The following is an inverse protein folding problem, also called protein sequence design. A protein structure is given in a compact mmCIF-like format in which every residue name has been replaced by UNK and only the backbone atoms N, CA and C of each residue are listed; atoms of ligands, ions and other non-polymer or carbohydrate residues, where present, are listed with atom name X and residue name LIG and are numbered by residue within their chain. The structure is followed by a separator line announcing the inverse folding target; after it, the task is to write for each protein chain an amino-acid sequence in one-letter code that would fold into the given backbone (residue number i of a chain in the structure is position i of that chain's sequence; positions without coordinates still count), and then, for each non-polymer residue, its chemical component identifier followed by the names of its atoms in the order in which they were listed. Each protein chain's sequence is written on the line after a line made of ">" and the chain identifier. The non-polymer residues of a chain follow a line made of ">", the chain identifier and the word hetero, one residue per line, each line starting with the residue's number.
data_IF_797877658404
#
_entry.id   IF_797877658404
#
_cell.length_a   1.000
_cell.length_b   1.000
_cell.length_c   1.000
_cell.angle_alpha   90.00
_cell.angle_beta   90.00
_cell.angle_gamma   90.00
#
_symmetry.space_group_name_H-M   'P 1'
#
loop_
_entity.id
_entity.type
_entity.pdbx_description
1 polymer ?
#
# COMPACT_ATOMS: atom_id res chain seq x y z
N UNK A 1 -5.26 -3.53 52.45
CA UNK A 1 -6.26 -4.17 51.30
C UNK A 1 -6.08 -3.23 50.11
N UNK A 2 -4.93 -3.33 49.52
CA UNK A 2 -4.43 -3.55 48.48
C UNK A 2 -5.04 -3.81 47.28
N UNK A 3 -5.83 -3.26 46.31
CA UNK A 3 -6.51 -3.44 45.18
C UNK A 3 -5.59 -3.76 43.65
N UNK A 4 -5.82 -4.44 43.46
CA UNK A 4 -4.88 -5.53 42.18
C UNK A 4 -5.62 -4.08 40.67
N UNK A 5 -4.25 -3.80 40.50
CA UNK A 5 -4.12 -2.95 39.46
C UNK A 5 -4.88 -3.95 38.22
N UNK A 6 -5.96 -3.99 37.66
CA UNK A 6 -6.13 -4.31 36.35
C UNK A 6 -5.24 -4.18 35.83
N UNK A 7 -5.01 -5.14 34.91
CA UNK A 7 -4.10 -5.31 33.64
C UNK A 7 -3.95 -4.29 32.57
N UNK A 8 -4.17 -3.29 32.19
CA UNK A 8 -3.88 -2.32 31.28
C UNK A 8 -4.04 -3.51 29.77
N UNK A 9 -5.24 -3.24 29.39
CA UNK A 9 -4.89 -4.26 27.71
C UNK A 9 -4.31 -3.06 26.99
N UNK A 10 -2.82 -3.78 26.84
CA UNK A 10 -2.27 -2.87 26.06
C UNK A 10 -2.93 -3.22 24.87
N UNK A 11 -3.69 -2.23 23.90
CA UNK A 11 -4.20 -2.21 22.49
C UNK A 11 -2.75 -1.99 21.48
N UNK A 12 -2.21 -2.33 20.79
CA UNK A 12 -1.32 -2.63 20.59
C UNK A 12 -1.42 -1.95 18.89
N UNK A 13 -1.58 -0.76 18.17
CA UNK A 13 -1.92 -0.26 17.47
C UNK A 13 -1.54 -1.17 16.11
N UNK A 14 -2.36 -1.44 15.44
CA UNK A 14 -1.89 -2.14 14.01
C UNK A 14 -0.95 -1.21 13.22
N UNK A 15 0.21 -1.69 13.30
CA UNK A 15 1.16 -0.89 11.99
C UNK A 15 0.80 -1.53 10.54
N UNK A 16 -0.07 -0.96 10.23
CA UNK A 16 -0.25 -1.44 8.66
C UNK A 16 0.64 -0.97 7.39
N UNK A 17 1.95 -1.74 7.80
CA UNK A 17 2.78 -1.67 6.69
C UNK A 17 2.09 -2.04 5.03
N UNK A 18 1.27 -1.17 4.69
CA UNK A 18 0.66 -1.17 3.49
C UNK A 18 1.29 -1.28 2.14
N UNK A 19 1.47 -2.56 2.36
CA UNK A 19 2.70 -2.69 0.80
C UNK A 19 1.78 -3.75 -0.31
N UNK A 20 2.18 -3.68 -1.34
CA UNK A 20 1.47 -4.15 -2.29
C UNK A 20 2.09 -5.52 -3.07
N UNK A 21 0.98 -6.74 -3.24
CA UNK A 21 2.30 -8.12 -3.59
C UNK A 21 1.56 -9.19 -4.01
N UNK A 22 1.33 -10.02 -5.25
CA UNK A 22 0.40 -10.61 -5.60
C UNK A 22 0.79 -12.05 -5.74
N UNK A 23 -0.14 -13.33 -6.29
CA UNK A 23 0.43 -14.67 -6.41
C UNK A 23 -0.18 -15.02 -7.53
N UNK A 24 0.07 -16.03 -8.26
CA UNK A 24 0.09 -16.48 -9.73
C UNK A 24 -0.95 -17.70 -9.78
N UNK A 25 -2.13 -17.91 -10.48
CA UNK A 25 -2.62 -19.14 -10.68
C UNK A 25 -1.77 -19.74 -11.78
N UNK A 26 -1.54 -20.69 -12.05
CA UNK A 26 -0.79 -21.61 -13.17
C UNK A 26 -1.65 -21.36 -14.02
N UNK A 27 -1.04 -21.30 -15.60
CA UNK A 27 -1.32 -20.90 -16.87
C UNK A 27 -1.98 -22.49 -17.43
N UNK A 28 -2.94 -22.46 -17.69
CA UNK A 28 -3.56 -23.58 -18.61
C UNK A 28 -2.56 -23.65 -20.13
N UNK A 29 -2.37 -24.99 -20.81
CA UNK A 29 -1.96 -24.81 -22.17
C UNK A 29 -2.67 -24.54 -23.37
N UNK A 30 -2.49 -23.44 -24.07
CA UNK A 30 -3.43 -23.57 -25.64
C UNK A 30 -3.16 -22.72 -26.47
N UNK A 31 -2.30 -22.34 -26.62
CA UNK A 31 -2.30 -21.49 -27.73
C UNK A 31 -2.67 -22.21 -29.36
N UNK A 32 -4.10 -21.44 -29.85
CA UNK A 32 -4.10 -21.51 -31.32
C UNK A 32 -3.34 -20.11 -32.09
N UNK A 33 -2.77 -20.78 -33.39
CA UNK A 33 -1.69 -19.16 -34.15
C UNK A 33 -3.25 -18.48 -34.42
N UNK A 34 -2.56 -17.12 -33.97
CA UNK A 34 -3.00 -15.66 -34.75
C UNK A 34 -2.76 -15.51 -36.10
N UNK A 35 -3.77 -14.53 -36.75
CA UNK A 35 -3.11 -14.36 -37.92
C UNK A 35 -2.20 -13.16 -37.87
N UNK A 36 -1.12 -13.31 -39.02
CA UNK A 36 0.01 -12.03 -38.89
C UNK A 36 -0.36 -10.91 -39.23
N UNK A 37 -1.57 -10.32 -39.57
CA UNK A 37 -1.87 -9.14 -39.86
C UNK A 37 -2.80 -8.24 -38.70
N UNK A 38 -2.88 -9.06 -37.44
CA UNK A 38 -2.64 -8.22 -36.59
C UNK A 38 -1.47 -7.68 -35.68
N UNK A 39 -0.40 -8.23 -35.93
CA UNK A 39 1.01 -7.94 -35.14
C UNK A 39 0.92 -6.37 -36.07
N UNK A 40 1.38 -5.80 -37.08
CA UNK A 40 1.73 -4.80 -37.73
C UNK A 40 1.11 -3.57 -36.88
N UNK A 41 -0.11 -3.50 -36.29
CA UNK A 41 -0.84 -2.72 -35.43
C UNK A 41 -0.41 -2.45 -34.08
N UNK A 42 0.72 -3.10 -33.28
CA UNK A 42 1.14 -3.29 -32.25
C UNK A 42 2.32 -2.51 -31.95
N UNK A 43 2.80 -1.55 -33.37
CA UNK A 43 4.44 -1.13 -32.81
C UNK A 43 3.82 0.54 -32.68
N UNK A 44 4.53 0.77 -31.44
CA UNK A 44 4.71 2.39 -31.15
C UNK A 44 3.72 3.10 -29.89
N UNK A 45 3.47 1.95 -28.66
CA UNK A 45 3.56 3.35 -27.99
C UNK A 45 4.82 3.36 -27.19
N UNK A 46 5.16 4.48 -27.03
CA UNK A 46 6.57 5.06 -26.84
C UNK A 46 6.43 4.02 -25.37
N UNK A 47 7.63 5.11 -24.47
CA UNK A 47 7.66 4.77 -22.84
C UNK A 47 6.48 4.96 -21.90
N UNK A 48 6.23 4.17 -21.14
CA UNK A 48 4.98 4.52 -20.56
C UNK A 48 5.35 5.32 -19.49
N UNK A 49 4.57 6.30 -19.05
CA UNK A 49 4.46 7.20 -18.03
C UNK A 49 3.27 7.51 -17.75
N UNK A 50 2.67 8.26 -16.70
CA UNK A 50 1.72 8.14 -16.16
C UNK A 50 1.51 10.00 -16.76
N UNK A 51 -0.27 9.76 -16.72
CA UNK A 51 -0.87 10.73 -17.80
C UNK A 51 -1.94 11.45 -16.83
N UNK A 52 -2.66 12.55 -17.15
CA UNK A 52 -3.89 13.02 -16.55
C UNK A 52 -4.91 12.25 -16.70
N UNK A 53 -5.97 12.21 -15.89
CA UNK A 53 -7.32 10.97 -16.14
C UNK A 53 -7.85 11.42 -14.70
N UNK A 54 -9.39 10.44 -14.48
CA UNK A 54 -9.55 10.69 -13.38
C UNK A 54 -9.81 8.95 -13.42
N UNK A 55 -9.96 8.30 -11.60
CA UNK A 55 -9.68 6.84 -11.88
C UNK A 55 -10.35 7.07 -10.65
N UNK A 56 -11.20 5.75 -10.53
CA UNK A 56 -11.85 5.43 -9.34
C UNK A 56 -11.71 3.88 -8.87
N UNK A 57 -11.25 3.75 -7.81
CA UNK A 57 -10.56 2.85 -6.94
C UNK A 57 -11.23 2.12 -5.92
N UNK A 58 -11.03 0.70 -6.32
CA UNK A 58 -11.85 0.14 -5.20
C UNK A 58 -10.42 -0.87 -4.56
N UNK A 59 -9.82 -0.46 -3.27
CA UNK A 59 -8.75 -1.03 -2.18
C UNK A 59 -9.32 -2.23 -1.33
N UNK A 60 -9.15 -3.09 -1.91
CA UNK A 60 -9.14 -4.37 -0.97
C UNK A 60 -7.74 -4.98 -0.07
N UNK A 61 -8.24 -4.65 1.06
CA UNK A 61 -7.30 -5.14 1.91
C UNK A 61 -7.13 -6.07 3.41
N UNK A 62 -6.59 -7.19 3.68
CA UNK A 62 -6.82 -8.23 4.10
C UNK A 62 -5.47 -8.71 5.16
N UNK A 63 -5.65 -8.22 6.08
CA UNK A 63 -4.49 -8.47 7.15
C UNK A 63 -4.43 -9.66 8.20
N UNK A 64 -3.77 -10.42 8.16
CA UNK A 64 -3.79 -11.81 9.55
C UNK A 64 -2.23 -11.35 10.17
N UNK A 65 -3.17 -11.19 11.77
CA UNK A 65 -1.49 -10.39 12.43
C UNK A 65 -2.03 -12.04 13.58
N UNK A 66 -0.44 -12.97 13.94
CA UNK A 66 -0.20 -13.24 14.46
C UNK A 66 0.74 -12.75 15.66
N UNK A 67 0.64 -12.62 17.03
CA UNK A 67 1.47 -12.08 17.85
C UNK A 67 1.21 -12.85 19.40
N UNK A 68 2.23 -12.98 20.02
CA UNK A 68 2.47 -13.34 20.97
C UNK A 68 2.50 -13.05 22.23
N UNK A 69 1.37 -12.53 22.85
CA UNK A 69 1.77 -11.74 23.91
C UNK A 69 1.93 -12.72 25.49
N UNK A 70 2.87 -12.21 26.63
CA UNK A 70 2.46 -12.72 28.22
C UNK A 70 1.15 -13.66 28.64
N UNK A 71 0.04 -13.03 28.00
CA UNK A 71 -1.09 -13.75 28.45
C UNK A 71 -1.81 -14.97 27.41
N UNK A 72 -1.09 -15.56 26.57
CA UNK A 72 -1.36 -16.20 25.29
C UNK A 72 -1.28 -15.56 23.67
N UNK A 73 -1.32 -16.54 22.59
CA UNK A 73 -1.27 -15.88 21.65
C UNK A 73 -2.65 -15.36 21.16
N UNK A 74 -2.41 -14.31 20.18
CA UNK A 74 -3.32 -13.34 20.07
C UNK A 74 -3.45 -13.43 18.01
N UNK A 75 -4.73 -13.53 17.07
CA UNK A 75 -4.33 -13.50 15.98
C UNK A 75 -5.80 -12.64 15.77
N UNK A 76 -5.31 -11.34 14.82
CA UNK A 76 -6.20 -10.18 14.26
C UNK A 76 -6.39 -10.86 13.12
N UNK A 77 -7.43 -10.67 12.50
CA UNK A 77 -7.97 -10.48 11.44
C UNK A 77 -8.51 -8.97 10.99
N UNK A 78 -7.97 -8.22 9.66
CA UNK A 78 -8.74 -7.17 9.62
C UNK A 78 -8.96 -7.12 8.01
N UNK A 79 -10.30 -6.67 7.95
CA UNK A 79 -10.69 -6.59 6.18
C UNK A 79 -11.31 -5.36 5.92
N UNK A 80 -10.73 -4.22 5.30
CA UNK A 80 -11.18 -3.28 4.90
C UNK A 80 -11.40 -3.25 3.29
N UNK A 81 -12.34 -2.09 2.84
CA UNK A 81 -12.48 -1.88 1.47
C UNK A 81 -12.88 -0.47 1.13
N UNK A 82 -11.68 0.12 0.70
CA UNK A 82 -11.57 1.50 0.70
C UNK A 82 -11.95 1.71 -1.08
N UNK A 83 -13.12 2.66 -1.44
CA UNK A 83 -13.53 3.17 -2.41
C UNK A 83 -12.85 4.75 -2.62
N UNK A 84 -11.93 5.25 -3.56
CA UNK A 84 -10.82 6.14 -3.40
C UNK A 84 -11.46 7.07 -4.92
N UNK A 85 -11.32 7.99 -5.21
CA UNK A 85 -11.29 8.85 -6.87
C UNK A 85 -10.05 9.48 -6.64
N UNK A 86 -9.23 9.18 -7.75
CA UNK A 86 -8.15 10.19 -7.90
C UNK A 86 -8.34 10.87 -9.44
N UNK A 87 -7.87 12.05 -9.21
CA UNK A 87 -7.85 13.31 -9.96
C UNK A 87 -6.36 13.50 -10.67
N UNK A 88 -5.98 12.94 -11.95
CA UNK A 88 -4.41 13.32 -11.67
C UNK A 88 -4.74 14.87 -12.81
N UNK A 89 -4.38 16.12 -12.96
CA UNK A 89 -4.90 17.20 -13.88
C UNK A 89 -2.70 17.94 -14.60
N UNK A 90 -3.04 17.45 -15.79
CA UNK A 90 -1.87 18.14 -16.19
C UNK A 90 -2.25 19.63 -16.88
N UNK A 91 -0.78 19.80 -17.44
CA UNK A 91 0.57 19.33 -18.36
C UNK A 91 1.45 19.20 -17.09
N UNK A 92 2.20 18.27 -16.86
CA UNK A 92 3.18 18.08 -15.71
C UNK A 92 3.79 19.25 -15.58
N UNK A 93 4.13 20.28 -13.98
CA UNK A 93 5.46 20.93 -14.53
C UNK A 93 6.57 20.66 -13.27
N UNK A 94 7.46 21.96 -13.09
CA UNK A 94 8.58 20.94 -12.16
C UNK A 94 8.63 20.16 -11.45
N UNK A 95 7.28 19.74 -10.82
CA UNK A 95 6.68 19.15 -9.69
C UNK A 95 5.94 18.00 -9.70
N UNK A 96 6.07 17.91 -10.80
CA UNK A 96 4.80 16.31 -12.02
C UNK A 96 3.48 17.11 -11.98
N UNK A 97 2.30 16.31 -11.77
CA UNK A 97 1.26 16.74 -12.26
C UNK A 97 0.69 17.01 -10.42
N UNK A 98 -0.61 18.00 -10.60
CA UNK A 98 -1.38 18.42 -9.18
C UNK A 98 -1.93 16.55 -9.38
N UNK A 99 -2.42 16.63 -8.26
CA UNK A 99 -3.32 15.15 -7.91
C UNK A 99 -4.28 15.42 -6.69
N UNK A 100 -5.44 15.39 -6.86
CA UNK A 100 -6.31 14.79 -5.69
C UNK A 100 -6.84 13.67 -5.45
N UNK A 101 -7.04 13.27 -4.31
CA UNK A 101 -7.26 11.72 -3.95
C UNK A 101 -8.22 11.86 -2.66
N UNK A 102 -9.59 11.37 -3.20
CA UNK A 102 -10.86 11.71 -2.37
C UNK A 102 -11.28 9.96 -2.10
N UNK A 103 -11.37 9.79 -0.76
CA UNK A 103 -11.95 8.75 -0.29
C UNK A 103 -13.56 8.99 -0.11
N UNK A 104 -14.22 8.40 -1.09
CA UNK A 104 -15.43 7.99 -1.35
C UNK A 104 -16.23 7.28 0.26
N UNK A 105 -15.20 5.77 0.31
CA UNK A 105 -16.21 5.07 1.44
C UNK A 105 -15.04 4.29 2.21
N UNK A 106 -14.99 4.03 3.19
CA UNK A 106 -14.29 3.01 3.71
C UNK A 106 -14.98 2.17 4.36
N UNK A 107 -15.07 0.69 4.22
CA UNK A 107 -16.18 -0.31 4.73
C UNK A 107 -14.81 -1.35 5.20
N UNK A 108 -15.36 -1.69 6.42
CA UNK A 108 -14.56 -3.06 7.07
C UNK A 108 -15.45 -4.28 7.31
N UNK A 109 -15.13 -5.17 6.94
CA UNK A 109 -15.02 -6.59 7.07
C UNK A 109 -15.77 -7.18 8.22
N UNK A 110 -17.24 -7.63 8.87
CA UNK A 110 -17.71 -7.96 10.14
C UNK A 110 -16.88 -8.41 11.01
N UNK A 111 -16.15 -9.02 10.76
CA UNK A 111 -14.74 -9.66 11.93
C UNK A 111 -13.86 -8.77 11.82
N UNK A 112 -13.39 -7.51 11.81
CA UNK A 112 -12.31 -6.85 11.59
C UNK A 112 -12.92 -5.83 13.41
N UNK A 113 -11.82 -6.31 13.93
CA UNK A 113 -11.81 -5.28 15.38
C UNK A 113 -11.16 -4.00 14.86
N UNK A 114 -12.29 -3.01 14.83
CA UNK A 114 -11.32 -1.44 14.84
C UNK A 114 -10.42 -1.03 15.68
N UNK A 115 -9.54 -0.05 16.17
CA UNK A 115 -9.06 0.42 17.40
C UNK A 115 -10.35 1.43 17.64
N UNK A 116 -10.68 1.56 19.08
CA UNK A 116 -11.45 2.60 19.69
C UNK A 116 -11.52 3.68 19.22
N UNK A 117 -12.31 4.38 19.12
CA UNK A 117 -12.53 6.02 18.33
C UNK A 117 -12.29 5.96 17.24
N UNK A 118 -12.01 4.70 16.49
CA UNK A 118 -12.24 4.93 14.76
C UNK A 118 -13.48 4.98 14.07
N UNK A 119 -13.53 6.11 13.58
CA UNK A 119 -15.07 6.90 12.90
C UNK A 119 -14.33 6.34 11.04
N UNK A 120 -14.60 5.18 11.02
CA UNK A 120 -14.85 5.04 8.91
C UNK A 120 -15.72 5.93 8.59
N UNK A 121 -16.77 6.22 8.84
CA UNK A 121 -18.05 7.22 8.42
C UNK A 121 -17.30 9.01 8.47
N UNK A 122 -15.95 9.11 8.97
CA UNK A 122 -15.52 10.63 9.00
C UNK A 122 -14.65 10.23 7.82
N UNK A 123 -14.61 9.31 7.33
CA UNK A 123 -13.40 9.28 5.83
C UNK A 123 -14.30 9.89 4.91
N UNK A 124 -15.50 9.35 5.07
CA UNK A 124 -15.90 9.83 3.63
C UNK A 124 -15.87 10.99 3.32
N UNK A 125 -15.70 11.64 2.10
CA UNK A 125 -15.24 12.54 1.11
C UNK A 125 -13.68 13.64 1.88
N UNK A 126 -13.26 13.04 2.75
CA UNK A 126 -11.59 13.12 2.85
C UNK A 126 -10.99 13.21 1.49
N UNK A 127 -10.22 14.73 1.25
CA UNK A 127 -9.49 14.86 0.28
C UNK A 127 -7.76 15.14 0.27
N UNK A 128 -7.11 14.52 -0.18
CA UNK A 128 -5.61 14.99 -0.22
C UNK A 128 -5.26 15.61 -1.54
N UNK A 129 -4.93 16.78 -1.33
CA UNK A 129 -4.28 17.70 -2.47
C UNK A 129 -2.79 17.32 -3.13
N UNK A 130 -2.07 16.62 -3.54
CA UNK A 130 -0.89 16.17 -3.50
C UNK A 130 0.03 16.93 -5.26
N UNK A 131 1.19 16.69 -5.04
CA UNK A 131 1.76 16.29 -6.40
C UNK A 131 2.17 14.98 -7.12
N UNK A 132 2.18 14.18 -8.03
CA UNK A 132 2.56 12.93 -8.36
C UNK A 132 3.61 13.45 -9.43
N UNK A 133 4.75 12.82 -8.87
CA UNK A 133 6.37 12.95 -9.67
C UNK A 133 5.76 12.45 -10.82
N UNK A 134 6.54 12.61 -12.10
CA UNK A 134 6.42 11.98 -12.97
C UNK A 134 7.27 10.21 -13.09
N UNK A 135 7.75 10.09 -11.90
CA UNK A 135 8.03 8.65 -11.51
C UNK A 135 6.92 8.21 -10.93
N UNK A 136 6.11 8.75 -10.12
CA UNK A 136 4.58 7.82 -9.39
C UNK A 136 5.18 8.34 -7.69
N UNK A 137 5.96 9.55 -7.38
CA UNK A 137 5.88 9.71 -6.17
C UNK A 137 4.98 11.00 -5.60
N UNK A 138 4.22 10.56 -4.68
CA UNK A 138 3.16 11.61 -4.00
C UNK A 138 4.25 12.69 -2.96
N UNK A 139 4.31 13.44 -2.91
CA UNK A 139 4.85 14.17 -1.88
C UNK A 139 3.68 15.83 -1.61
N UNK A 140 4.17 15.97 -0.48
CA UNK A 140 3.54 17.23 0.15
C UNK A 140 1.48 17.01 0.00
N UNK A 141 1.02 15.80 0.66
CA UNK A 141 0.14 15.56 0.60
C UNK A 141 -0.84 16.14 1.44
N UNK A 142 -1.69 16.97 1.73
CA UNK A 142 -2.70 17.89 2.27
C UNK A 142 -3.80 17.66 2.80
N UNK A 143 -4.38 16.79 3.19
CA UNK A 143 -5.90 16.49 3.75
C UNK A 143 -6.84 17.70 3.86
N UNK A 144 -8.13 17.74 3.49
CA UNK A 144 -9.06 18.83 3.50
C UNK A 144 -9.48 18.69 4.96
N UNK A 145 -9.24 17.47 6.09
CA UNK A 145 -9.67 17.86 6.94
C UNK A 145 -8.73 17.22 8.04
N UNK A 146 -7.46 17.73 8.17
CA UNK A 146 -6.54 17.09 9.15
C UNK A 146 -6.63 16.69 10.17
N UNK A 147 -7.78 16.76 11.16
CA UNK A 147 -8.35 15.89 12.36
C UNK A 147 -8.98 14.60 11.94
N UNK A 148 -9.47 14.76 10.99
CA UNK A 148 -10.13 13.36 10.69
C UNK A 148 -9.21 12.50 10.25
N UNK A 149 -7.82 12.90 9.19
CA UNK A 149 -6.83 12.54 8.73
C UNK A 149 -6.18 12.14 9.42
N UNK A 150 -5.57 12.76 10.67
CA UNK A 150 -4.78 12.01 12.08
C UNK A 150 -5.70 10.97 12.76
N UNK A 151 -6.72 10.78 13.04
CA UNK A 151 -7.45 9.88 13.23
C UNK A 151 -7.38 8.64 12.57
N UNK A 152 -7.76 8.49 11.44
CA UNK A 152 -7.13 7.45 10.23
C UNK A 152 -5.81 7.19 9.57
N UNK A 153 -4.68 7.59 10.32
CA UNK A 153 -3.36 7.91 10.22
C UNK A 153 -3.00 6.35 9.30
N UNK A 154 -3.34 5.63 10.47
CA UNK A 154 -2.87 4.06 10.30
C UNK A 154 -3.67 3.55 9.29
N UNK A 155 -5.00 3.77 8.94
CA UNK A 155 -5.63 3.03 7.75
C UNK A 155 -4.89 3.60 6.33
N UNK A 156 -4.91 4.85 6.40
CA UNK A 156 -4.85 5.21 5.31
C UNK A 156 -2.86 5.47 4.92
N UNK A 157 -2.55 4.93 5.64
CA UNK A 157 -0.46 5.10 5.81
C UNK A 157 -0.08 5.07 4.05
N UNK A 158 -0.89 3.88 3.63
CA UNK A 158 -0.68 3.46 2.35
C UNK A 158 -0.81 4.08 0.84
N UNK A 159 -1.67 5.39 1.01
CA UNK A 159 -1.41 6.22 0.12
C UNK A 159 -0.48 6.50 -0.53
N UNK A 160 0.82 6.90 0.62
CA UNK A 160 2.10 7.17 0.04
C UNK A 160 2.70 6.60 -1.05
N UNK A 161 2.80 5.37 -0.83
CA UNK A 161 3.04 3.95 -1.78
C UNK A 161 2.12 3.62 -2.96
N UNK A 162 0.92 4.11 -3.06
CA UNK A 162 -0.06 4.27 -4.00
C UNK A 162 0.38 3.68 -5.83
N UNK A 163 0.78 5.16 -5.79
CA UNK A 163 1.59 5.10 -7.20
C UNK A 163 2.97 4.31 -7.64
N UNK A 164 3.21 3.03 -8.08
CA UNK A 164 4.18 2.51 -8.23
C UNK A 164 5.33 3.29 -8.99
N UNK A 165 6.21 3.13 -8.55
CA UNK A 165 7.68 3.99 -9.00
C UNK A 165 7.76 3.47 -10.41
N UNK A 166 8.01 4.54 -11.47
CA UNK A 166 8.17 4.25 -12.85
C UNK A 166 9.93 5.07 -12.83
N UNK A 167 10.70 4.52 -14.08
CA UNK A 167 11.73 5.35 -14.37
C UNK A 167 11.99 6.23 -14.83
N UNK A 168 12.64 7.43 -14.72
CA UNK A 168 12.19 8.77 -15.87
C UNK A 168 12.04 8.90 -16.98
N UNK A 169 12.79 7.81 -17.27
CA UNK A 169 12.46 7.98 -18.86
C UNK A 169 11.40 6.79 -19.46
N UNK A 170 10.68 6.64 -18.55
CA UNK A 170 9.79 5.31 -18.62
C UNK A 170 9.75 4.53 -18.56
N UNK A 171 8.59 3.26 -18.98
CA UNK A 171 9.04 1.86 -18.77
C UNK A 171 8.24 1.31 -20.31
N UNK A 172 9.74 0.65 -20.58
CA UNK A 172 10.00 -0.27 -22.08
C UNK A 172 9.53 -1.68 -21.88
N UNK A 173 8.79 -2.60 -22.62
CA UNK A 173 8.33 -4.04 -22.14
C UNK A 173 9.44 -4.82 -22.17
N UNK A 174 9.65 -5.56 -20.98
CA UNK A 174 11.44 -6.46 -20.83
C UNK A 174 12.11 -5.39 -19.84
N UNK A 175 11.99 -4.17 -19.86
CA UNK A 175 12.61 -3.30 -19.08
C UNK A 175 12.49 -3.88 -17.44
N UNK A 176 13.39 -3.82 -16.72
CA UNK A 176 13.74 -3.86 -15.61
C UNK A 176 14.41 -2.72 -14.43
N UNK A 177 14.00 -2.01 -13.30
CA UNK A 177 14.36 -1.02 -12.54
C UNK A 177 14.45 -1.34 -10.97
N UNK A 178 15.24 -0.38 -10.22
CA UNK A 178 14.71 -0.83 -8.80
C UNK A 178 14.68 0.53 -8.01
N UNK A 179 14.30 0.71 -7.29
CA UNK A 179 13.96 2.22 -6.72
C UNK A 179 13.87 1.65 -4.53
N UNK A 180 14.86 2.56 -4.26
CA UNK A 180 15.36 2.78 -2.60
C UNK A 180 13.76 3.80 -1.85
N UNK A 181 13.43 3.46 -0.78
CA UNK A 181 12.40 4.29 -0.18
C UNK A 181 12.99 4.32 1.52
N UNK A 182 12.95 5.43 1.84
CA UNK A 182 12.95 5.59 3.46
C UNK A 182 12.05 6.81 4.00
N UNK A 183 11.00 5.67 4.64
CA UNK A 183 10.02 6.99 5.27
C UNK A 183 10.51 6.51 7.12
N UNK A 184 9.98 8.29 7.11
CA UNK A 184 9.47 8.11 9.35
C UNK A 184 8.36 8.57 9.21
N UNK A 185 8.00 7.75 9.99
CA UNK A 185 6.17 8.39 10.28
C UNK A 185 6.59 8.25 11.93
N UNK A 186 5.69 9.54 12.43
CA UNK A 186 5.77 10.24 13.82
C UNK A 186 4.07 10.36 14.11
N UNK A 187 4.12 9.29 15.35
CA UNK A 187 2.44 9.09 15.54
C UNK A 187 2.69 9.29 17.13
N UNK A 188 2.41 10.38 17.72
CA UNK A 188 2.24 10.76 18.55
C UNK A 188 3.70 10.37 19.38
N UNK A 189 3.91 10.19 20.19
CA UNK A 189 5.42 10.07 21.04
C UNK A 189 6.13 8.70 20.48
N UNK A 190 5.58 8.12 18.88
CA UNK A 190 6.19 7.00 18.82
C UNK A 190 7.11 7.61 17.31
N UNK A 191 7.98 7.07 17.00
CA UNK A 191 8.59 7.52 15.62
C UNK A 191 8.80 6.03 15.29
N UNK A 192 8.52 5.82 14.05
CA UNK A 192 9.10 4.24 13.10
C UNK A 192 9.37 4.82 12.03
N UNK A 193 10.83 4.18 11.77
CA UNK A 193 11.35 4.58 10.39
C UNK A 193 11.45 3.12 9.45
N UNK A 194 10.21 2.83 7.81
CA UNK A 194 10.81 1.89 7.26
C UNK A 194 11.44 2.33 6.11
N UNK A 195 12.09 1.10 5.79
CA UNK A 195 13.11 1.21 4.49
C UNK A 195 13.07 0.34 3.82
N UNK A 196 13.02 0.29 2.43
CA UNK A 196 12.44 -0.29 1.70
C UNK A 196 13.37 -0.37 0.33
N UNK A 197 13.67 -1.75 -0.44
CA UNK A 197 14.35 -1.61 -1.63
C UNK A 197 13.35 -2.55 -2.77
N UNK A 198 12.84 -1.63 -3.58
CA UNK A 198 11.66 -2.72 -4.48
C UNK A 198 12.72 -2.83 -5.97
N UNK A 199 12.33 -3.82 -6.34
CA UNK A 199 12.43 -4.38 -7.83
C UNK A 199 11.30 -4.64 -8.93
N UNK A 200 11.73 -4.05 -9.72
CA UNK A 200 10.64 -3.99 -10.68
C UNK A 200 10.79 -4.55 -11.99
N UNK A 201 10.05 -5.21 -12.59
CA UNK A 201 10.16 -5.76 -13.92
C UNK A 201 8.53 -5.83 -14.68
N UNK A 202 8.80 -4.78 -15.86
CA UNK A 202 8.06 -4.76 -16.93
C UNK A 202 7.84 -6.34 -17.92
N UNK A 203 6.56 -6.85 -18.30
CA UNK A 203 6.36 -7.82 -19.13
C UNK A 203 5.98 -7.09 -20.32
N UNK A 204 5.07 -7.71 -21.28
CA UNK A 204 4.90 -7.23 -22.61
C UNK A 204 3.53 -6.67 -22.39
N UNK A 205 3.25 -6.11 -23.22
CA UNK A 205 2.20 -5.47 -23.57
C UNK A 205 1.10 -6.41 -23.83
N UNK A 206 -0.37 -6.80 -23.51
CA UNK A 206 -1.11 -7.46 -23.43
C UNK A 206 -2.38 -6.96 -23.65
N UNK A 207 -3.25 -7.26 -24.89
CA UNK A 207 -4.47 -6.81 -25.04
C UNK A 207 -6.26 -7.48 -24.51
N UNK A 208 -5.77 -7.32 -23.42
CA UNK A 208 -7.26 -7.71 -21.72
C UNK A 208 -8.42 -6.38 -22.44
N UNK A 209 -9.16 -7.72 -22.79
CA UNK A 209 -10.57 -6.97 -22.80
C UNK A 209 -10.80 -5.44 -23.55
N UNK A 210 -9.96 -5.66 -24.53
CA UNK A 210 -10.02 -4.48 -25.74
C UNK A 210 -8.81 -3.17 -25.09
N UNK A 211 -8.58 -3.19 -24.11
CA UNK A 211 -7.71 -2.27 -24.36
C UNK A 211 -6.23 -2.71 -23.74
N UNK A 212 -4.94 -2.21 -24.50
CA UNK A 212 -3.44 -2.87 -23.90
C UNK A 212 -3.16 -2.29 -22.95
N UNK A 213 -2.29 -3.15 -22.19
CA UNK A 213 -2.09 -3.00 -20.34
C UNK A 213 -0.70 -3.76 -20.62
N UNK A 214 0.21 -2.92 -19.76
CA UNK A 214 1.33 -3.27 -19.65
C UNK A 214 1.35 -3.77 -17.93
N UNK A 215 2.04 -5.04 -17.68
CA UNK A 215 1.97 -5.98 -16.53
C UNK A 215 3.34 -5.77 -15.83
N UNK A 216 3.66 -5.01 -14.33
CA UNK A 216 4.55 -5.03 -14.34
C UNK A 216 4.57 -6.14 -12.74
N UNK A 217 5.74 -6.96 -12.70
CA UNK A 217 5.83 -7.65 -11.38
C UNK A 217 6.79 -6.64 -10.35
N UNK A 218 6.46 -6.81 -9.10
CA UNK A 218 7.41 -6.06 -7.86
C UNK A 218 7.58 -7.53 -7.04
N UNK A 219 8.64 -7.14 -6.49
CA UNK A 219 9.32 -7.78 -5.24
C UNK A 219 9.85 -6.15 -4.50
N UNK A 220 9.64 -6.48 -2.86
CA UNK A 220 9.97 -5.72 -2.27
C UNK A 220 10.58 -6.33 -1.07
N UNK A 221 12.02 -5.88 -0.08
CA UNK A 221 12.39 -6.22 0.58
C UNK A 221 12.20 -5.20 1.64
N UNK A 222 12.06 -5.12 2.80
CA UNK A 222 11.48 -3.79 3.72
C UNK A 222 12.61 -4.64 5.03
N UNK A 223 12.81 -3.10 5.83
CA UNK A 223 13.11 -3.40 7.11
C UNK A 223 12.25 -2.36 7.88
N UNK A 224 11.68 -2.55 8.96
CA UNK A 224 11.07 -0.98 10.56
C UNK A 224 12.09 -1.34 11.03
N UNK A 225 12.23 0.12 11.98
CA UNK A 225 12.43 -0.49 13.14
C UNK A 225 11.95 1.23 13.61
N UNK A 226 11.61 1.62 14.75
CA UNK A 226 11.07 2.51 16.15
C UNK A 226 11.26 2.25 16.99
N UNK A 227 10.69 3.37 17.84
CA UNK A 227 10.93 3.85 19.51
C UNK A 227 9.68 4.55 19.50
N UNK A 228 9.50 4.49 20.75
CA UNK A 228 7.82 5.41 21.24
C UNK A 228 7.72 5.03 22.62
N UNK A 229 6.67 5.51 23.18
CA UNK A 229 5.70 5.28 24.29
C UNK A 229 4.26 4.89 24.26
N UNK A 230 3.90 3.63 24.78
CA UNK A 230 2.53 3.32 24.60
C UNK A 230 1.80 2.85 26.20
N UNK A 231 0.88 3.28 26.45
CA UNK A 231 0.17 3.00 27.75
C UNK A 231 1.23 3.07 29.00
N UNK A 232 2.01 4.34 28.64
CA UNK A 232 3.05 4.52 29.76
C UNK A 232 4.48 3.51 30.11
N UNK A 233 4.35 2.91 29.17
CA UNK A 233 5.67 1.73 28.64
C UNK A 233 6.26 2.34 27.50
N UNK A 234 7.84 2.66 27.79
CA UNK A 234 8.59 2.85 26.77
C UNK A 234 8.34 1.30 25.79
N UNK A 235 8.82 1.41 24.60
CA UNK A 235 8.78 0.35 23.85
C UNK A 235 10.19 0.59 22.06
N UNK A 236 10.66 -0.45 21.91
CA UNK A 236 11.51 -0.59 20.93
C UNK A 236 10.52 -1.50 19.96
N UNK A 237 10.76 -1.59 18.68
CA UNK A 237 10.27 -2.37 17.21
C UNK A 237 11.17 -2.85 16.38
N UNK A 238 11.25 -3.83 16.30
CA UNK A 238 12.49 -4.24 14.56
C UNK A 238 11.95 -5.07 14.07
N UNK A 239 12.02 -4.73 12.74
CA UNK A 239 11.50 -6.33 11.87
C UNK A 239 11.92 -5.87 10.37
N UNK A 240 11.35 -7.55 10.05
CA UNK A 240 11.65 -7.41 8.24
C UNK A 240 10.49 -8.03 7.90
N UNK A 241 10.50 -7.56 6.31
CA UNK A 241 9.63 -7.76 5.55
C UNK A 241 10.01 -8.58 4.19
N UNK A 242 9.02 -9.25 3.76
CA UNK A 242 9.37 -9.73 2.21
C UNK A 242 7.88 -8.96 1.45
N UNK A 243 7.59 -8.62 -0.04
CA UNK A 243 6.63 -8.42 -0.70
C UNK A 243 7.30 -8.27 -2.15
N UNK A 244 6.09 -9.15 -2.68
CA UNK A 244 5.60 -9.73 -3.97
C UNK A 244 4.63 -8.78 -4.84
N UNK A 245 4.51 -8.91 -5.90
CA UNK A 245 3.20 -8.51 -6.36
C UNK A 245 2.87 -8.24 -8.10
N UNK A 246 2.09 -8.33 -8.92
CA UNK A 246 1.72 -7.51 -10.14
C UNK A 246 0.95 -6.88 -10.26
N UNK A 247 1.22 -5.47 -11.03
CA UNK A 247 0.91 -4.38 -11.30
C UNK A 247 0.13 -4.07 -12.93
N UNK A 248 -0.49 -3.45 -12.61
CA UNK A 248 -1.17 -3.28 -14.33
C UNK A 248 -1.32 -1.79 -14.20
N UNK A 249 -1.21 -1.17 -16.06
CA UNK A 249 -1.29 0.02 -16.12
C UNK A 249 -1.76 0.25 -17.80
N UNK A 250 -2.70 0.69 -18.12
CA UNK A 250 -2.85 1.04 -19.85
C UNK A 250 -1.83 1.61 -20.08
N UNK A 251 -2.12 1.68 -21.89
CA UNK A 251 -0.84 2.28 -22.83
C UNK A 251 -1.12 3.79 -22.57
N UNK A 252 -2.40 4.44 -22.12
CA UNK A 252 -2.39 5.76 -21.93
C UNK A 252 -1.67 5.96 -20.57
N UNK A 253 -1.49 6.15 -19.83
CA UNK A 253 -0.34 5.73 -18.79
C UNK A 253 -1.11 5.95 -17.27
N UNK A 254 -2.52 5.20 -17.44
CA UNK A 254 -3.05 5.42 -16.55
C UNK A 254 -2.87 3.73 -15.36
N UNK A 255 -2.49 4.20 -14.12
CA UNK A 255 -2.61 2.68 -13.27
C UNK A 255 -4.18 2.14 -13.02
N UNK A 256 -3.87 0.78 -13.13
CA UNK A 256 -4.79 0.04 -13.42
C UNK A 256 -5.46 -0.94 -12.29
N UNK A 257 -4.01 -0.59 -11.19
CA UNK A 257 -3.98 -1.48 -9.82
C UNK A 257 -3.40 -2.78 -10.13
N UNK A 258 -3.51 -3.87 -9.45
CA UNK A 258 -2.84 -4.69 -9.37
C UNK A 258 -3.35 -5.47 -8.00
N UNK A 259 -2.35 -6.79 -7.84
CA UNK A 259 -2.57 -7.85 -6.79
C UNK A 259 -1.41 -7.62 -6.20
N UNK A 260 -1.67 -7.66 -4.38
CA UNK A 260 0.04 -7.50 -3.71
C UNK A 260 -0.19 -8.56 -2.30
N UNK A 261 0.77 -8.94 -1.86
CA UNK A 261 0.94 -9.73 -1.18
C UNK A 261 2.68 -9.46 -0.07
N UNK A 262 2.21 -9.10 1.24
CA UNK A 262 3.32 -8.70 2.50
C UNK A 262 3.29 -9.59 3.22
N UNK A 263 4.59 -9.99 3.50
CA UNK A 263 4.64 -10.63 4.75
C UNK A 263 5.83 -10.12 5.65
N UNK A 264 5.16 -9.81 6.80
CA UNK A 264 6.66 -9.20 8.08
C UNK A 264 6.84 -9.72 9.93
N UNK A 265 8.01 -10.09 9.78
CA UNK A 265 8.37 -10.89 11.24
C UNK A 265 8.71 -9.36 11.87
N UNK A 266 7.80 -8.94 12.79
CA UNK A 266 7.86 -7.93 14.12
C UNK A 266 8.41 -8.41 15.39
N UNK A 267 9.29 -7.75 15.49
CA UNK A 267 9.47 -7.95 17.24
C UNK A 267 9.35 -6.36 18.04
N UNK A 268 8.43 -6.12 18.94
CA UNK A 268 8.66 -5.47 19.78
C UNK A 268 8.55 -5.81 21.20
N UNK A 269 9.56 -4.70 21.58
CA UNK A 269 10.27 -4.54 23.32
C UNK A 269 10.12 -3.67 24.37
N UNK A 270 9.28 -4.02 25.09
CA UNK A 270 8.51 -3.10 26.02
C UNK A 270 9.93 -2.76 27.34
N UNK A 271 10.14 -1.68 27.54
CA UNK A 271 11.24 -1.73 28.71
C UNK A 271 10.31 -1.14 29.76
N UNK A 272 11.12 -0.86 31.34
CA UNK A 272 12.19 -1.77 31.53
C UNK A 272 11.97 -3.18 31.82
N UNK A 273 10.34 -3.88 31.37
CA UNK A 273 9.97 -5.19 31.61
C UNK A 273 10.54 -6.31 31.11
N UNK A 274 11.75 -5.65 30.07
CA UNK A 274 11.79 -6.78 28.89
C UNK A 274 11.25 -7.47 28.07
N UNK A 275 9.49 -7.37 28.19
CA UNK A 275 8.93 -8.32 27.55
C UNK A 275 9.04 -8.08 25.73
N UNK A 276 9.58 -9.03 24.86
CA UNK A 276 9.46 -8.66 23.82
C UNK A 276 8.03 -9.83 23.13
N UNK A 277 7.56 -8.99 22.41
CA UNK A 277 6.54 -9.75 21.80
C UNK A 277 6.53 -9.70 20.48
N UNK A 278 6.79 -11.21 20.06
CA UNK A 278 6.95 -11.09 18.66
C UNK A 278 5.94 -11.21 17.85
N UNK A 279 5.61 -10.52 16.70
CA UNK A 279 4.59 -10.74 15.69
C UNK A 279 4.93 -10.76 14.57
N UNK A 280 3.86 -11.40 14.01
CA UNK A 280 4.05 -11.57 12.61
C UNK A 280 2.79 -11.51 11.78
N UNK A 281 2.68 -11.14 10.37
CA UNK A 281 2.08 -10.32 9.59
C UNK A 281 1.89 -10.76 8.31
N UNK A 282 0.96 -11.19 7.89
CA UNK A 282 0.89 -11.48 6.21
C UNK A 282 -0.72 -10.15 6.07
N UNK A 283 -0.32 -9.52 4.66
CA UNK A 283 -1.27 -8.69 4.29
C UNK A 283 -1.49 -8.58 2.89
N UNK A 284 -2.63 -8.79 2.28
CA UNK A 284 -3.36 -9.05 0.75
C UNK A 284 -3.82 -8.32 0.37
N UNK A 285 -3.53 -7.37 -0.65
CA UNK A 285 -3.89 -6.19 -1.01
C UNK A 285 -4.18 -6.24 -2.93
N UNK A 286 -5.28 -5.89 -2.71
CA UNK A 286 -6.16 -6.26 -4.60
C UNK A 286 -6.82 -4.57 -4.74
N UNK A 287 -5.83 -3.71 -5.65
CA UNK A 287 -6.22 -2.77 -6.14
C UNK A 287 -7.04 -3.00 -7.53
N UNK A 288 -8.36 -2.43 -7.66
CA UNK A 288 -9.29 -2.60 -8.80
C UNK A 288 -9.52 -1.34 -9.54
N UNK A 289 -10.00 -1.32 -10.96
CA UNK A 289 -10.39 0.16 -11.23
C UNK A 289 -12.04 0.11 -11.46
N UNK A 290 -12.98 0.61 -10.55
CA UNK A 290 -14.33 0.63 -11.03
C UNK A 290 -14.73 1.52 -12.50
N UNK A 291 -15.39 0.70 -12.95
CA UNK A 291 -16.48 1.59 -14.18
C UNK A 291 -16.55 2.94 -13.97
#
# INVERSE_FOLDING_TARGET
>A
MTRPSSPAVILLAVITLAGCGGGVPAAAPGSAPVPATRAARLQDSGPLHYAPGVTRYLITQRHHVDQTLPTGDQVQEIGLRTFVTAVITGPADVRGYAISITIDSILADSATLLPPGVDLAAARGLRYDAHLTVTGRLFDPRPSDPAVAKNLAQLLGGFRTFYPRLPAAGVTPGAAWSDSTANTDTTGAAVVVDRAVTHYAAGSWDDAGGARQLGIRVTEEFTVSGSGEAGGSVFALSGTGLRSGQLSFSAGGRFLGGTTMDSAGIVITFDPQGIAVPRRQVSHTVISVLP
#
